data_IF_010085069586
#
_entry.id   IF_010085069586
#
_cell.length_a   1.000
_cell.length_b   1.000
_cell.length_c   1.000
_cell.angle_alpha   90.00
_cell.angle_beta   90.00
_cell.angle_gamma   90.00
#
_symmetry.space_group_name_H-M   'P 1'
#
loop_
_entity.id
_entity.type
_entity.pdbx_description
1 polymer ?
#
# COMPACT_ATOMS: atom_id res chain seq x y z
N UNK A 1 12.71 24.03 36.06
CA UNK A 1 11.41 24.33 34.72
C UNK A 1 11.74 22.82 34.31
N UNK A 2 10.84 22.13 33.93
CA UNK A 2 10.40 20.82 32.88
C UNK A 2 11.30 20.93 31.27
N UNK A 3 12.13 20.33 31.59
CA UNK A 3 12.62 20.76 29.89
C UNK A 3 11.53 20.00 29.16
N UNK A 4 11.94 20.16 27.64
CA UNK A 4 10.59 19.44 26.88
C UNK A 4 11.34 18.21 26.74
N UNK A 5 10.12 17.33 26.84
CA UNK A 5 10.01 15.89 26.60
C UNK A 5 10.29 15.44 25.68
N UNK A 6 10.41 16.08 24.11
CA UNK A 6 11.26 15.29 23.31
C UNK A 6 11.93 16.57 22.76
N UNK A 7 12.79 15.61 22.00
CA UNK A 7 13.95 16.64 21.66
C UNK A 7 14.47 16.46 20.14
N UNK A 8 15.66 16.04 20.03
CA UNK A 8 16.48 15.05 18.95
C UNK A 8 15.96 14.41 18.13
N UNK A 9 15.58 14.54 17.01
CA UNK A 9 14.91 13.87 16.12
C UNK A 9 13.68 13.51 16.48
N UNK A 10 12.56 14.84 16.92
CA UNK A 10 11.44 14.19 17.79
C UNK A 10 10.95 13.34 18.28
N UNK A 11 12.34 12.49 19.47
CA UNK A 11 12.24 11.65 19.89
C UNK A 11 12.47 12.15 21.75
N UNK A 12 11.33 11.23 22.22
CA UNK A 12 11.50 11.32 23.87
C UNK A 12 12.81 11.04 24.52
N UNK A 13 13.16 11.80 25.56
CA UNK A 13 14.48 12.20 26.06
C UNK A 13 14.03 12.31 27.58
N UNK A 14 14.87 11.01 28.65
CA UNK A 14 14.36 10.71 29.58
C UNK A 14 15.88 11.58 30.70
N UNK A 15 14.93 12.53 31.52
CA UNK A 15 15.85 13.66 32.06
C UNK A 15 16.46 12.81 32.81
N UNK A 16 16.64 11.84 33.63
CA UNK A 16 17.35 11.43 34.64
C UNK A 16 18.41 9.94 34.15
N UNK A 17 18.26 9.55 33.07
CA UNK A 17 19.47 9.34 32.37
C UNK A 17 20.26 9.57 31.26
N UNK A 18 19.48 10.63 30.82
CA UNK A 18 19.78 11.82 28.94
C UNK A 18 19.41 11.01 28.15
N UNK A 19 19.41 9.84 28.20
CA UNK A 19 18.57 8.92 26.75
C UNK A 19 17.70 8.56 26.26
N UNK A 20 17.72 8.96 24.83
CA UNK A 20 17.07 8.95 23.76
C UNK A 20 16.10 8.03 23.18
N UNK A 21 14.46 7.84 23.58
CA UNK A 21 14.43 6.22 23.25
C UNK A 21 13.52 6.78 21.49
N UNK A 22 14.20 5.33 21.00
CA UNK A 22 13.81 5.52 19.74
C UNK A 22 12.80 4.09 19.53
N UNK A 23 11.98 3.60 20.35
CA UNK A 23 11.65 2.44 20.61
C UNK A 23 12.31 1.26 20.27
N UNK A 24 12.62 0.72 19.33
CA UNK A 24 14.02 -0.57 19.55
C UNK A 24 15.13 -0.24 20.50
N UNK A 25 15.88 1.16 20.30
CA UNK A 25 17.00 1.48 20.74
C UNK A 25 16.66 2.45 21.84
N UNK A 26 17.88 2.70 22.83
CA UNK A 26 18.32 3.90 23.15
C UNK A 26 19.23 4.56 22.55
N UNK A 27 19.25 5.92 22.28
CA UNK A 27 20.49 6.57 21.76
C UNK A 27 21.00 7.39 22.96
N UNK A 28 22.43 7.53 23.05
CA UNK A 28 23.36 7.83 23.86
C UNK A 28 23.76 9.26 23.28
N UNK A 29 22.65 10.58 23.38
CA UNK A 29 22.93 11.69 22.39
C UNK A 29 24.68 12.27 22.28
N UNK A 30 25.11 12.24 23.80
CA UNK A 30 26.28 12.64 23.59
C UNK A 30 27.41 11.92 23.18
N UNK A 31 27.25 10.72 23.11
CA UNK A 31 28.21 10.40 21.98
C UNK A 31 27.76 9.35 20.54
N UNK A 32 26.73 9.83 20.46
CA UNK A 32 25.96 9.41 18.81
C UNK A 32 26.13 8.25 18.31
N UNK A 33 25.51 7.69 19.24
CA UNK A 33 25.90 6.05 19.65
C UNK A 33 24.97 5.18 20.46
N UNK A 34 24.63 4.58 19.72
CA UNK A 34 23.25 3.12 20.68
C UNK A 34 24.22 2.62 21.89
N UNK A 35 23.16 2.75 22.89
CA UNK A 35 24.07 2.12 24.04
C UNK A 35 23.81 0.19 24.39
N UNK A 36 22.82 0.07 23.12
CA UNK A 36 22.72 -1.72 22.85
C UNK A 36 22.66 -1.89 21.36
N UNK A 37 23.40 -3.12 20.92
CA UNK A 37 23.74 -3.60 19.63
C UNK A 37 22.40 -3.87 19.17
N UNK A 38 22.56 -3.09 17.89
CA UNK A 38 21.49 -3.46 16.96
C UNK A 38 21.06 -4.78 16.76
N UNK A 39 19.78 -5.13 17.24
CA UNK A 39 19.76 -6.75 16.88
C UNK A 39 19.12 -7.31 15.82
N UNK A 40 19.35 -6.08 15.06
CA UNK A 40 18.89 -6.47 13.11
C UNK A 40 20.30 -6.86 12.44
N UNK A 41 21.71 -6.41 12.67
CA UNK A 41 22.75 -5.95 11.98
C UNK A 41 22.63 -5.35 10.41
N UNK A 42 21.41 -4.61 10.93
CA UNK A 42 20.93 -3.97 9.23
C UNK A 42 21.98 -2.73 9.04
N UNK A 43 22.86 -2.33 10.04
CA UNK A 43 23.99 -0.88 9.92
C UNK A 43 25.11 -1.26 9.43
N UNK A 44 25.78 -2.83 9.03
CA UNK A 44 26.67 -3.23 8.84
C UNK A 44 27.59 -3.94 10.12
N UNK A 45 29.15 -4.04 9.89
CA UNK A 45 29.20 -4.58 10.81
C UNK A 45 29.08 -3.85 12.61
N UNK A 46 29.49 -2.52 12.34
CA UNK A 46 28.98 -1.62 13.29
C UNK A 46 27.81 -1.70 14.09
N UNK A 47 27.48 -2.49 14.54
CA UNK A 47 26.22 -2.81 15.63
C UNK A 47 25.59 -1.50 16.70
N UNK A 48 26.64 -0.54 16.78
CA UNK A 48 26.48 0.21 17.88
C UNK A 48 26.47 1.52 16.75
N UNK A 49 26.37 1.47 15.71
CA UNK A 49 26.56 3.10 14.64
C UNK A 49 25.38 3.63 15.00
N UNK A 50 25.10 4.85 14.97
CA UNK A 50 23.99 5.77 14.63
C UNK A 50 24.11 6.46 13.49
N UNK A 51 23.17 5.81 12.36
CA UNK A 51 23.15 6.35 10.99
C UNK A 51 24.59 6.45 10.67
N UNK A 52 25.30 5.54 10.02
CA UNK A 52 26.51 5.40 9.77
C UNK A 52 27.36 6.45 10.00
N UNK A 53 27.03 7.16 11.14
CA UNK A 53 28.19 8.39 11.31
C UNK A 53 27.91 10.01 10.85
N UNK A 54 26.72 9.93 9.89
CA UNK A 54 26.51 11.08 8.95
C UNK A 54 25.27 11.71 10.04
N UNK A 55 24.72 12.27 11.56
CA UNK A 55 23.40 12.83 12.28
C UNK A 55 22.94 13.58 11.20
N UNK A 56 23.62 14.56 10.27
CA UNK A 56 23.19 15.95 10.07
C UNK A 56 22.67 15.36 8.53
N UNK A 57 23.13 14.11 7.71
CA UNK A 57 21.63 13.59 6.86
C UNK A 57 21.22 12.82 7.26
N UNK A 58 21.14 12.06 8.12
CA UNK A 58 20.37 10.75 9.01
C UNK A 58 19.68 10.79 9.97
N UNK A 59 18.43 10.21 10.13
CA UNK A 59 17.79 9.93 11.27
C UNK A 59 17.70 8.53 11.21
N UNK A 60 17.44 8.07 12.47
CA UNK A 60 16.91 6.89 12.84
C UNK A 60 15.25 7.05 13.20
N UNK A 61 14.05 6.51 12.70
CA UNK A 61 12.98 6.37 13.44
C UNK A 61 12.41 5.60 14.37
N UNK A 62 13.24 4.33 14.39
CA UNK A 62 12.77 3.30 14.88
C UNK A 62 13.92 2.67 15.99
N UNK A 63 14.95 3.11 16.03
CA UNK A 63 15.88 2.63 16.18
C UNK A 63 16.76 1.17 15.69
N UNK A 64 16.33 0.74 14.21
CA UNK A 64 16.46 0.07 13.35
C UNK A 64 17.07 0.11 11.89
N UNK A 65 16.55 1.91 11.59
CA UNK A 65 16.93 1.74 9.88
C UNK A 65 17.10 3.47 10.29
N UNK A 66 18.33 3.49 9.73
CA UNK A 66 18.32 4.77 9.17
C UNK A 66 17.84 5.45 7.89
N UNK A 67 17.06 6.98 7.96
CA UNK A 67 16.80 7.47 7.23
C UNK A 67 17.02 8.85 7.41
N UNK A 68 16.77 9.79 6.01
CA UNK A 68 17.41 11.25 5.96
C UNK A 68 16.22 11.89 6.76
N UNK A 69 16.53 13.21 6.82
CA UNK A 69 15.71 13.66 7.80
C UNK A 69 14.66 14.53 6.35
N UNK A 70 13.53 14.78 6.52
CA UNK A 70 12.49 15.54 5.29
C UNK A 70 12.93 16.68 5.53
N UNK A 71 13.57 17.46 6.74
CA UNK A 71 13.77 19.06 6.27
C UNK A 71 15.13 19.57 5.90
N UNK A 72 15.84 19.13 5.39
CA UNK A 72 17.18 19.15 4.19
C UNK A 72 16.32 18.61 2.75
N UNK A 73 16.39 19.66 1.79
CA UNK A 73 16.44 19.22 0.32
C UNK A 73 17.48 18.31 -0.11
N UNK A 74 17.41 17.17 0.00
CA UNK A 74 17.70 15.94 -0.17
C UNK A 74 17.32 14.67 -0.57
N UNK A 75 17.49 14.65 -1.97
CA UNK A 75 17.36 13.48 -2.92
C UNK A 75 16.31 11.88 -2.08
N UNK A 76 15.25 11.56 -2.74
CA UNK A 76 14.70 10.24 -2.19
C UNK A 76 15.08 9.53 -2.11
N UNK A 77 15.13 8.37 -1.00
CA UNK A 77 15.14 6.86 -0.82
C UNK A 77 14.99 6.31 -1.82
N UNK A 78 16.02 5.00 -2.04
CA UNK A 78 16.20 3.79 -2.54
C UNK A 78 15.38 2.72 -1.31
N UNK A 79 14.19 2.79 -1.49
CA UNK A 79 13.58 1.07 -0.84
C UNK A 79 13.75 0.31 -1.88
N UNK A 80 14.43 -0.72 -1.17
CA UNK A 80 14.23 -2.24 -1.96
C UNK A 80 12.62 -2.80 -1.24
N UNK A 81 11.62 -2.90 -1.91
CA UNK A 81 10.51 -3.33 -1.45
C UNK A 81 10.27 -4.68 -1.21
N UNK A 82 11.15 -5.62 -1.99
CA UNK A 82 11.57 -6.70 -1.77
C UNK A 82 12.86 -7.58 -0.84
N UNK A 83 12.94 -6.49 -0.29
CA UNK A 83 13.97 -6.96 1.10
C UNK A 83 13.25 -7.72 2.18
N UNK A 84 13.72 -8.86 2.83
CA UNK A 84 13.47 -9.17 3.85
C UNK A 84 12.52 -8.17 4.66
N UNK A 85 11.11 -8.14 5.68
CA UNK A 85 10.78 -7.49 6.43
C UNK A 85 10.92 -8.32 7.86
N UNK A 86 11.29 -7.54 8.66
CA UNK A 86 11.35 -7.93 9.99
C UNK A 86 9.94 -7.39 10.80
N UNK A 87 9.42 -8.67 11.32
CA UNK A 87 7.54 -8.44 11.67
C UNK A 87 7.47 -7.52 12.92
N UNK A 88 8.37 -6.62 13.26
CA UNK A 88 8.01 -5.27 14.43
C UNK A 88 6.65 -4.50 14.42
N UNK A 89 6.02 -4.55 13.60
CA UNK A 89 4.30 -3.79 13.71
C UNK A 89 3.76 -5.65 13.88
N UNK A 90 2.93 -5.13 14.96
CA UNK A 90 1.32 -6.21 14.57
C UNK A 90 0.05 -5.32 14.94
N UNK A 91 -1.13 -5.47 14.43
CA UNK A 91 -2.15 -4.66 15.28
C UNK A 91 -3.31 -5.47 14.94
N UNK A 92 -4.25 -5.63 15.82
CA UNK A 92 -5.01 -6.34 15.70
C UNK A 92 -6.62 -6.37 14.86
N UNK A 93 -6.80 -4.86 14.54
CA UNK A 93 -6.95 -4.43 13.24
C UNK A 93 -6.63 -4.52 12.04
N UNK A 94 -5.37 -5.51 11.74
CA UNK A 94 -4.87 -6.25 10.54
C UNK A 94 -5.40 -7.58 10.61
N UNK A 95 -5.22 -8.12 9.22
CA UNK A 95 -5.17 -9.67 9.68
C UNK A 95 -3.91 -10.67 9.29
N UNK A 96 -3.53 -11.24 9.95
CA UNK A 96 -2.35 -12.14 10.23
C UNK A 96 -2.24 -12.96 9.03
N UNK A 97 -1.86 -12.76 8.00
CA UNK A 97 -2.31 -14.15 7.57
C UNK A 97 -0.86 -14.24 6.17
N UNK A 98 0.14 -14.90 6.79
CA UNK A 98 1.31 -14.89 6.29
C UNK A 98 1.37 -15.77 4.90
N UNK A 99 0.52 -16.50 4.39
CA UNK A 99 0.40 -17.49 3.40
C UNK A 99 0.01 -16.51 2.20
N UNK A 100 -0.44 -15.69 2.34
CA UNK A 100 -1.31 -14.54 1.34
C UNK A 100 -0.36 -13.61 1.07
N UNK A 101 0.42 -12.76 2.26
CA UNK A 101 1.34 -12.35 1.96
C UNK A 101 2.54 -12.52 1.43
N UNK A 102 2.90 -13.92 1.37
CA UNK A 102 3.94 -14.15 0.49
C UNK A 102 3.60 -14.86 -0.80
N UNK A 103 1.95 -14.90 -1.42
CA UNK A 103 1.49 -15.08 -2.40
C UNK A 103 1.54 -13.44 -2.84
N UNK A 104 1.59 -12.52 -2.93
CA UNK A 104 2.29 -10.88 -3.33
C UNK A 104 3.09 -10.53 -3.35
N UNK A 105 3.84 -11.03 -2.49
CA UNK A 105 5.26 -10.75 -2.93
C UNK A 105 6.39 -11.94 -3.49
N UNK A 106 5.70 -12.85 -3.98
CA UNK A 106 5.94 -13.61 -5.50
C UNK A 106 4.79 -13.14 -6.63
N UNK A 107 3.72 -12.28 -6.55
CA UNK A 107 3.19 -11.61 -7.73
C UNK A 107 4.16 -10.40 -8.51
N UNK A 108 4.89 -9.67 -7.47
CA UNK A 108 5.38 -8.86 -7.53
C UNK A 108 6.60 -8.92 -7.70
N UNK A 109 7.37 -10.04 -7.49
CA UNK A 109 8.47 -10.24 -7.92
C UNK A 109 8.53 -11.06 -9.25
N UNK A 110 7.01 -11.15 -9.81
CA UNK A 110 7.02 -11.98 -11.18
C UNK A 110 6.74 -10.56 -12.34
N UNK A 111 6.67 -9.71 -11.40
CA UNK A 111 6.61 -8.02 -12.67
C UNK A 111 7.96 -8.41 -13.61
N UNK A 112 7.53 -7.99 -14.85
CA UNK A 112 8.26 -7.86 -16.01
C UNK A 112 9.24 -6.30 -15.43
N UNK A 113 10.30 -6.92 -15.85
CA UNK A 113 11.61 -5.79 -15.55
C UNK A 113 10.86 -4.28 -15.99
N UNK A 114 10.87 -3.91 -16.69
CA UNK A 114 9.99 -2.28 -17.36
C UNK A 114 9.28 -2.18 -16.38
N UNK A 115 8.00 -2.61 -15.89
CA UNK A 115 7.15 -2.23 -15.16
C UNK A 115 7.87 -1.88 -13.98
N UNK A 116 8.65 -3.20 -13.16
CA UNK A 116 9.18 -3.05 -12.09
C UNK A 116 9.67 -1.76 -11.61
N UNK A 117 11.28 -1.60 -13.16
CA UNK A 117 11.58 -0.25 -12.95
C UNK A 117 10.89 1.20 -12.54
N UNK A 118 10.04 0.97 -13.69
CA UNK A 118 9.09 2.15 -13.51
C UNK A 118 8.03 2.20 -12.52
N UNK A 119 7.70 1.14 -12.18
CA UNK A 119 7.47 1.74 -10.57
C UNK A 119 8.57 1.57 -9.32
N UNK A 120 9.76 1.49 -9.40
CA UNK A 120 10.84 1.67 -8.64
C UNK A 120 11.43 3.25 -8.58
N UNK A 121 11.12 3.65 -9.88
CA UNK A 121 11.83 4.80 -10.50
C UNK A 121 10.91 6.14 -10.17
N UNK A 122 9.74 5.74 -9.81
CA UNK A 122 8.38 6.52 -9.93
C UNK A 122 7.51 6.64 -8.54
N UNK A 123 7.57 5.61 -7.82
CA UNK A 123 6.91 5.45 -6.80
C UNK A 123 7.53 6.56 -5.46
N UNK A 124 6.83 7.22 -4.99
CA UNK A 124 7.35 7.79 -3.50
C UNK A 124 6.42 7.27 -2.19
N UNK A 125 7.43 7.07 -1.05
CA UNK A 125 6.19 7.22 0.32
C UNK A 125 6.36 8.13 0.89
N UNK A 126 5.30 8.24 1.96
CA UNK A 126 5.29 9.58 2.85
C UNK A 126 4.71 8.90 4.05
N UNK A 127 5.20 9.03 5.54
CA UNK A 127 5.11 8.19 6.57
C UNK A 127 4.82 9.48 7.22
N UNK A 128 3.30 9.51 7.52
CA UNK A 128 2.63 10.53 8.65
C UNK A 128 2.59 10.28 9.56
N UNK A 129 3.54 10.55 10.60
CA UNK A 129 3.45 10.79 12.28
C UNK A 129 2.31 11.55 12.63
N UNK A 130 0.96 11.71 13.04
CA UNK A 130 0.16 12.07 13.66
C UNK A 130 0.85 12.70 15.20
N UNK A 131 1.35 14.02 15.47
CA UNK A 131 1.97 14.34 16.90
C UNK A 131 1.52 13.77 18.24
N UNK A 132 0.31 13.33 17.98
CA UNK A 132 -0.45 13.61 18.73
C UNK A 132 -1.51 11.82 19.16
N UNK A 133 -1.29 11.05 18.37
CA UNK A 133 -2.20 9.44 18.38
C UNK A 133 -1.87 8.25 17.93
N UNK A 134 -0.38 8.36 17.61
CA UNK A 134 0.25 7.11 17.48
C UNK A 134 -0.30 6.06 16.63
N UNK A 135 -1.10 7.04 15.22
CA UNK A 135 -1.59 6.23 14.34
C UNK A 135 -0.94 6.18 13.34
N UNK A 136 -0.11 4.97 12.64
CA UNK A 136 0.63 4.78 11.55
C UNK A 136 0.22 5.00 10.17
N UNK A 137 0.16 6.11 9.53
CA UNK A 137 -0.43 6.00 8.27
C UNK A 137 0.80 6.14 7.38
N UNK A 138 0.62 5.53 6.13
CA UNK A 138 1.89 5.84 5.28
C UNK A 138 1.02 6.05 3.66
N UNK A 139 1.31 7.33 3.35
CA UNK A 139 0.98 7.10 1.99
C UNK A 139 1.72 7.09 0.99
N UNK A 140 1.66 5.66 -0.35
CA UNK A 140 2.45 5.87 -1.36
C UNK A 140 2.24 6.48 -2.65
N UNK A 141 2.72 7.27 -3.39
CA UNK A 141 2.32 7.85 -4.85
C UNK A 141 2.83 7.50 -6.02
N UNK A 142 2.52 6.94 -6.62
CA UNK A 142 3.31 6.17 -8.25
C UNK A 142 2.68 6.97 -9.60
N UNK A 143 3.79 7.99 -10.22
CA UNK A 143 3.44 8.70 -10.99
C UNK A 143 3.98 8.30 -12.34
N UNK A 144 3.37 7.05 -13.19
CA UNK A 144 4.51 6.62 -14.48
C UNK A 144 4.37 7.17 -15.58
N UNK A 145 3.23 8.09 -15.11
CA UNK A 145 3.41 9.23 -16.77
C UNK A 145 2.52 10.87 -16.27
N UNK A 146 2.61 11.75 -16.67
CA UNK A 146 2.19 13.14 -16.55
C UNK A 146 0.84 12.79 -16.53
N UNK A 147 0.04 11.84 -17.57
CA UNK A 147 -1.22 11.63 -17.02
C UNK A 147 -1.71 10.17 -16.22
N UNK A 148 -0.93 9.51 -15.18
CA UNK A 148 -1.14 8.73 -15.04
C UNK A 148 -0.80 9.18 -13.41
N UNK A 149 -1.68 8.56 -12.29
CA UNK A 149 -1.08 9.10 -10.96
C UNK A 149 -2.24 7.62 -9.49
N UNK A 150 -1.53 7.69 -9.07
CA UNK A 150 -1.67 6.38 -8.51
C UNK A 150 -1.01 7.19 -6.62
N UNK A 151 -2.36 7.48 -5.62
CA UNK A 151 -2.29 7.74 -4.52
C UNK A 151 -3.09 7.16 -3.46
N UNK A 152 -2.15 5.96 -2.48
CA UNK A 152 -2.93 4.93 -2.12
C UNK A 152 -2.34 5.36 -0.29
N UNK A 153 -3.29 5.01 0.86
CA UNK A 153 -2.96 5.22 1.65
C UNK A 153 -3.26 4.10 2.64
N UNK A 154 -2.43 3.66 3.52
CA UNK A 154 -2.33 2.66 4.52
C UNK A 154 -2.38 2.59 5.82
N UNK A 155 -3.07 2.86 6.76
CA UNK A 155 -3.54 2.82 7.72
C UNK A 155 -3.39 1.83 8.82
N UNK A 156 -2.45 1.61 9.08
CA UNK A 156 -1.45 0.24 9.96
C UNK A 156 -2.54 0.44 11.54
N UNK A 157 -2.76 1.15 11.97
CA UNK A 157 -3.90 1.50 13.29
C UNK A 157 -5.25 0.88 12.79
N UNK A 158 -5.67 1.33 11.93
CA UNK A 158 -7.18 1.18 11.69
C UNK A 158 -7.36 -0.06 11.23
N UNK A 159 -6.54 -0.30 10.02
CA UNK A 159 -6.26 -1.88 9.23
C UNK A 159 -7.13 -1.41 7.54
N UNK A 160 -7.16 -0.13 7.32
CA UNK A 160 -7.56 0.54 6.26
C UNK A 160 -7.04 0.99 5.27
N UNK A 161 -7.13 0.30 3.87
CA UNK A 161 -6.51 0.74 3.06
C UNK A 161 -6.97 2.05 2.28
N UNK A 162 -6.68 3.24 2.00
CA UNK A 162 -7.38 3.80 1.40
C UNK A 162 -6.90 3.93 -0.40
N UNK A 163 -7.97 4.09 -1.42
CA UNK A 163 -7.74 4.56 -2.29
C UNK A 163 -8.01 6.28 -3.05
N UNK A 164 -7.53 6.76 -2.79
CA UNK A 164 -7.71 8.41 -3.16
C UNK A 164 -7.54 8.57 -4.58
N UNK A 165 -6.47 8.60 -5.14
CA UNK A 165 -6.43 8.65 -6.82
C UNK A 165 -5.98 7.53 -7.73
N UNK A 166 -6.51 6.66 -8.45
CA UNK A 166 -5.99 5.90 -9.17
C UNK A 166 -6.48 5.30 -10.74
N UNK A 167 -5.60 6.89 -10.99
CA UNK A 167 -5.84 7.20 -12.48
C UNK A 167 -4.78 6.65 -13.44
N UNK A 168 -5.02 6.49 -14.88
CA UNK A 168 -4.25 5.74 -15.47
C UNK A 168 -4.82 6.37 -17.23
N UNK A 169 -4.10 7.41 -17.31
CA UNK A 169 -3.82 8.07 -18.63
C UNK A 169 -3.73 7.02 -19.89
N UNK A 170 -4.77 7.30 -21.04
CA UNK A 170 -5.08 6.98 -22.42
C UNK A 170 -3.39 6.55 -22.92
N UNK A 171 -2.67 7.89 -22.86
CA UNK A 171 -1.09 7.89 -23.57
C UNK A 171 -0.35 6.82 -22.50
N UNK A 172 -0.55 6.11 -21.42
CA UNK A 172 -0.20 5.76 -20.52
C UNK A 172 0.90 4.42 -21.09
N UNK A 173 2.21 4.25 -21.47
CA UNK A 173 3.01 3.21 -22.18
C UNK A 173 3.32 2.61 -21.19
N UNK A 174 3.46 2.45 -19.99
CA UNK A 174 3.90 1.85 -18.71
C UNK A 174 3.41 -0.06 -19.15
N UNK A 175 1.83 0.12 -19.56
CA UNK A 175 1.45 -0.90 -19.57
C UNK A 175 0.93 -1.69 -17.89
N UNK A 176 1.48 -0.36 -16.69
CA UNK A 176 0.71 -0.49 -15.56
C UNK A 176 -0.85 -0.41 -15.11
N UNK A 177 -1.07 -1.74 -14.59
CA UNK A 177 -2.49 -1.53 -14.22
C UNK A 177 -2.63 -1.04 -12.43
N UNK A 178 -3.69 -0.59 -12.15
CA UNK A 178 -3.80 -0.33 -10.77
C UNK A 178 -3.36 -1.62 -9.45
N UNK A 179 -3.93 -2.93 -9.85
CA UNK A 179 -3.53 -3.82 -8.95
C UNK A 179 -1.95 -4.18 -8.96
N UNK A 180 -1.69 -4.02 -10.02
CA UNK A 180 0.11 -4.19 -10.05
C UNK A 180 0.75 -2.71 -9.47
N UNK A 181 0.26 -1.70 -9.32
CA UNK A 181 0.47 -0.35 -8.93
C UNK A 181 0.40 -0.59 -7.22
N UNK A 182 -1.07 -1.01 -6.69
CA UNK A 182 -1.13 -0.92 -5.22
C UNK A 182 -0.66 -1.59 -4.77
N UNK A 183 -0.34 -3.29 -5.62
CA UNK A 183 0.41 -4.66 -4.76
C UNK A 183 1.52 -4.03 -4.52
N UNK A 184 2.82 -3.45 -5.21
CA UNK A 184 3.79 -2.76 -5.21
C UNK A 184 3.71 -1.86 -3.92
N UNK A 185 2.85 -0.74 -4.16
CA UNK A 185 2.92 0.32 -3.31
C UNK A 185 2.76 -0.24 -2.04
N UNK A 186 1.66 -1.45 -1.94
CA UNK A 186 1.20 -1.67 -0.73
C UNK A 186 2.60 -2.83 0.48
N UNK A 187 3.67 -3.48 -0.93
CA UNK A 187 4.50 -3.82 0.07
C UNK A 187 5.74 -3.22 0.36
N UNK A 188 5.93 -1.89 -0.41
CA UNK A 188 6.51 -0.73 0.40
C UNK A 188 6.24 0.00 1.81
N UNK A 189 4.33 0.24 1.62
CA UNK A 189 3.99 0.69 3.02
C UNK A 189 4.44 -0.51 3.99
N UNK A 190 4.03 -1.59 4.00
CA UNK A 190 4.24 -2.71 4.83
C UNK A 190 5.84 -2.97 5.21
N UNK A 191 6.72 -2.59 4.52
CA UNK A 191 7.80 -2.93 4.66
C UNK A 191 8.14 -1.95 5.52
N UNK A 192 8.10 -0.18 5.26
CA UNK A 192 8.33 0.93 6.09
C UNK A 192 7.83 0.60 7.26
N UNK A 193 6.56 0.02 7.50
CA UNK A 193 5.87 -0.01 8.81
C UNK A 193 6.36 -1.17 9.74
N UNK A 194 7.15 -2.02 9.13
CA UNK A 194 8.01 -3.40 9.72
C UNK A 194 6.57 -4.19 9.91
N UNK A 195 5.55 -4.42 8.64
CA UNK A 195 4.01 -4.82 9.67
C UNK A 195 4.12 -6.40 8.21
N UNK A 196 4.99 -7.10 8.64
CA UNK A 196 5.18 -8.47 7.92
C UNK A 196 4.06 -9.67 8.31
N UNK A 197 3.51 -10.00 7.09
CA UNK A 197 2.39 -11.05 6.97
C UNK A 197 0.84 -9.82 6.93
N UNK A 198 1.17 -8.96 7.65
CA UNK A 198 -0.30 -8.21 7.87
C UNK A 198 -0.84 -8.24 6.57
N UNK A 199 -2.37 -7.89 6.52
CA UNK A 199 -3.40 -7.74 5.37
C UNK A 199 -4.41 -6.76 6.04
N UNK A 200 -5.09 -5.28 5.17
CA UNK A 200 -5.93 -4.74 5.33
C UNK A 200 -7.16 -5.80 5.84
N UNK A 201 -8.19 -4.74 6.40
CA UNK A 201 -9.31 -5.63 6.63
C UNK A 201 -10.54 -4.85 6.50
N UNK A 202 -10.04 -3.73 5.53
CA UNK A 202 -10.95 -2.36 5.13
C UNK A 202 -10.16 -2.08 3.77
N UNK A 203 -10.89 -1.25 2.40
CA UNK A 203 -11.04 -0.65 1.61
C UNK A 203 -11.91 0.18 1.94
N UNK A 204 -10.95 0.99 1.25
CA UNK A 204 -12.01 2.73 1.46
C UNK A 204 -11.68 3.09 -0.55
N UNK A 205 -12.58 3.23 -1.15
CA UNK A 205 -12.96 4.10 -2.33
C UNK A 205 -13.35 5.53 -1.98
N UNK A 206 -12.00 6.04 -1.63
CA UNK A 206 -12.09 8.00 -1.44
C UNK A 206 -12.65 8.38 -2.68
N UNK A 207 -13.90 9.29 -2.71
CA UNK A 207 -13.65 10.72 -4.15
C UNK A 207 -13.98 9.70 -4.74
N UNK A 208 -15.18 9.60 -5.04
CA UNK A 208 -15.78 8.68 -6.39
C UNK A 208 -15.82 9.20 -7.29
N UNK A 209 -14.82 9.30 -8.68
CA UNK A 209 -15.65 10.51 -10.18
C UNK A 209 -16.10 9.31 -10.55
N UNK A 210 -15.79 8.17 -11.09
CA UNK A 210 -15.93 7.01 -12.36
C UNK A 210 -17.66 7.00 -12.45
N UNK A 211 -18.42 7.19 -13.34
CA UNK A 211 -19.28 7.42 -14.04
C UNK A 211 -20.36 6.25 -13.38
N UNK A 212 -19.74 4.62 -13.74
CA UNK A 212 -20.34 3.40 -13.44
C UNK A 212 -20.55 3.36 -11.80
N UNK A 213 -20.04 4.01 -11.02
CA UNK A 213 -19.67 3.59 -9.31
C UNK A 213 -20.58 4.86 -9.29
N UNK A 214 -20.82 6.16 -9.58
CA UNK A 214 -21.38 7.55 -9.20
C UNK A 214 -23.33 6.37 -9.62
N UNK A 215 -23.47 6.16 -10.54
CA UNK A 215 -24.61 5.54 -10.91
C UNK A 215 -24.68 4.47 -10.00
N UNK A 216 -23.97 3.29 -9.44
CA UNK A 216 -24.62 2.37 -8.78
C UNK A 216 -24.72 2.94 -6.97
N UNK A 217 -23.68 4.30 -6.79
CA UNK A 217 -24.19 4.74 -5.85
C UNK A 217 -25.82 5.78 -5.88
N UNK A 218 -26.06 6.02 -6.76
CA UNK A 218 -27.28 7.72 -7.12
C UNK A 218 -28.77 6.61 -6.84
N UNK A 219 -28.78 4.84 -7.44
CA UNK A 219 -29.43 4.14 -7.80
C UNK A 219 -29.82 3.61 -6.18
N UNK A 220 -29.03 3.43 -5.01
CA UNK A 220 -28.97 3.25 -3.99
C UNK A 220 -28.99 4.11 -3.14
N UNK A 221 -29.10 5.35 -3.16
CA UNK A 221 -29.60 6.46 -1.87
C UNK A 221 -30.95 6.60 -2.81
N UNK A 222 -31.39 6.54 -4.26
CA UNK A 222 -33.06 6.77 -4.35
C UNK A 222 -33.44 6.01 -3.83
N UNK A 223 -33.50 4.26 -3.80
CA UNK A 223 -34.18 3.08 -3.41
C UNK A 223 -33.68 2.13 -1.98
N UNK A 224 -32.88 2.61 -1.72
CA UNK A 224 -32.13 2.07 -0.26
C UNK A 224 -31.80 1.03 -0.79
N UNK A 225 -31.74 0.07 -1.79
CA UNK A 225 -31.49 -1.94 -1.86
C UNK A 225 -30.29 -1.56 -2.04
N UNK A 226 -30.34 -2.36 -0.65
CA UNK A 226 -28.69 -2.62 -0.78
C UNK A 226 -28.14 -3.87 -1.36
N UNK A 227 -29.09 -5.05 -2.06
CA UNK A 227 -28.56 -5.85 -2.42
C UNK A 227 -28.50 -5.13 -4.03
N UNK A 228 -29.18 -4.55 -4.43
CA UNK A 228 -28.87 -4.13 -5.99
C UNK A 228 -27.28 -3.14 -5.62
N UNK A 229 -27.23 -2.49 -4.72
CA UNK A 229 -26.37 -1.72 -4.40
C UNK A 229 -24.72 -2.57 -4.66
N UNK A 230 -25.00 -3.72 -4.03
CA UNK A 230 -23.64 -4.98 -3.66
C UNK A 230 -23.24 -5.13 -4.90
N UNK A 231 -24.23 -4.99 -5.87
CA UNK A 231 -23.98 -5.79 -7.19
C UNK A 231 -23.95 -4.92 -7.89
N UNK A 232 -24.39 -3.91 -8.03
CA UNK A 232 -24.18 -2.99 -9.14
C UNK A 232 -23.08 -1.79 -8.56
N UNK A 233 -22.47 -1.86 -7.73
CA UNK A 233 -20.96 -1.39 -7.11
C UNK A 233 -20.09 -2.22 -7.04
N UNK A 234 -19.94 -3.39 -7.05
CA UNK A 234 -18.87 -4.79 -6.30
C UNK A 234 -18.98 -5.41 -8.19
N UNK A 235 -19.50 -5.55 -8.55
CA UNK A 235 -20.14 -6.44 -9.62
C UNK A 235 -19.65 -5.44 -11.12
N UNK A 236 -20.23 -4.54 -11.31
CA UNK A 236 -20.57 -3.90 -12.50
C UNK A 236 -19.66 -2.63 -12.61
N UNK A 237 -19.25 -1.81 -11.49
CA UNK A 237 -18.67 -0.91 -11.27
C UNK A 237 -17.01 -0.83 -11.65
N UNK A 238 -16.75 0.29 -12.35
CA UNK A 238 -15.30 -0.31 -12.46
C UNK A 238 -14.17 0.12 -11.31
N UNK A 239 -14.83 0.79 -10.15
CA UNK A 239 -14.20 1.17 -8.85
C UNK A 239 -14.69 -0.73 -7.75
N UNK A 240 -15.50 -1.02 -8.11
CA UNK A 240 -16.06 -2.17 -7.59
C UNK A 240 -15.29 -3.40 -8.59
N UNK A 241 -15.14 -3.45 -9.42
CA UNK A 241 -14.20 -4.57 -9.67
C UNK A 241 -13.15 -4.63 -9.88
N UNK A 242 -12.33 -3.56 -10.02
CA UNK A 242 -10.70 -2.88 -9.34
C UNK A 242 -11.03 -3.41 -7.76
N UNK A 243 -11.60 -3.24 -6.96
CA UNK A 243 -11.59 -3.15 -5.62
C UNK A 243 -11.62 -4.91 -5.42
N UNK A 244 -12.26 -5.78 -6.02
CA UNK A 244 -12.47 -7.04 -6.51
C UNK A 244 -11.30 -8.24 -6.64
N UNK A 245 -10.99 -7.22 -7.66
CA UNK A 245 -9.08 -8.10 -8.59
C UNK A 245 -8.63 -8.06 -7.04
N UNK A 246 -8.13 -6.60 -6.51
CA UNK A 246 -7.05 -6.69 -5.75
C UNK A 246 -7.61 -7.19 -4.20
N UNK A 247 -8.59 -7.27 -3.61
CA UNK A 247 -8.85 -8.50 -2.70
C UNK A 247 -8.56 -9.86 -2.87
N UNK A 248 -8.80 -10.25 -3.88
CA UNK A 248 -8.84 -11.58 -4.72
C UNK A 248 -6.87 -11.49 -4.68
N UNK A 249 -6.32 -10.54 -5.36
CA UNK A 249 -4.90 -10.41 -4.97
C UNK A 249 -4.27 -10.81 -3.80
N UNK A 250 -5.01 -10.28 -2.78
CA UNK A 250 -4.48 -10.31 -1.23
C UNK A 250 -4.76 -11.75 -0.89
N UNK A 251 -5.70 -12.78 -1.36
CA UNK A 251 -7.02 -13.99 -1.07
C UNK A 251 -7.59 -13.30 -0.08
N UNK A 252 -8.24 -12.21 -0.40
CA UNK A 252 -9.20 -11.53 0.54
C UNK A 252 -10.39 -12.06 -0.04
N UNK A 253 -11.66 -11.37 0.42
CA UNK A 253 -13.01 -11.16 0.11
C UNK A 253 -13.71 -10.45 0.53
N UNK A 254 -14.29 -9.54 -0.47
CA UNK A 254 -15.37 -8.64 0.25
C UNK A 254 -16.52 -9.26 0.61
N UNK A 255 -16.93 -8.63 1.83
CA UNK A 255 -17.65 -9.35 2.48
C UNK A 255 -19.33 -8.59 2.80
N UNK A 256 -19.42 -7.27 2.77
CA UNK A 256 -19.93 -6.02 2.62
C UNK A 256 -19.58 -5.32 2.03
N UNK A 257 -19.95 -3.70 1.55
CA UNK A 257 -20.04 -2.43 1.61
C UNK A 257 -20.73 -1.47 2.39
N UNK A 258 -20.29 -0.20 2.54
CA UNK A 258 -21.03 0.77 3.02
C UNK A 258 -20.64 2.16 2.45
N UNK A 259 -21.87 2.89 2.13
CA UNK A 259 -21.93 4.25 1.87
C UNK A 259 -21.23 4.79 2.57
N UNK A 260 -20.27 5.91 2.43
CA UNK A 260 -20.28 7.02 3.61
C UNK A 260 -20.31 8.20 2.48
N UNK A 261 -21.81 8.88 3.16
CA UNK A 261 -22.06 10.09 2.62
C UNK A 261 -21.88 11.58 3.52
N UNK A 262 -20.94 10.80 4.58
CA UNK A 262 -20.78 12.39 5.57
C UNK A 262 -19.40 13.04 5.17
N UNK A 263 -19.44 12.97 3.97
CA UNK A 263 -18.40 14.02 3.57
C UNK A 263 -18.58 14.86 2.76
N UNK A 264 -19.41 15.58 2.84
CA UNK A 264 -19.97 16.42 1.71
C UNK A 264 -18.92 17.36 0.46
N UNK A 265 -18.15 17.57 1.51
CA UNK A 265 -16.61 18.09 0.14
C UNK A 265 -15.55 17.02 -0.10
N UNK A 266 -15.74 15.94 0.69
CA UNK A 266 -14.60 15.08 -0.04
C UNK A 266 -15.11 14.00 -1.22
N UNK A 267 -17.00 14.12 -1.85
CA UNK A 267 -17.51 13.56 -2.93
C UNK A 267 -17.77 11.80 -2.05
N UNK A 268 -18.58 11.71 -2.99
CA UNK A 268 -19.23 9.62 -2.13
C UNK A 268 -18.13 9.11 -2.18
N UNK A 269 -17.70 8.26 -0.84
CA UNK A 269 -16.93 7.34 -0.44
C UNK A 269 -17.60 5.88 -0.09
N UNK A 270 -16.57 5.04 -0.26
CA UNK A 270 -17.30 3.64 -0.27
C UNK A 270 -16.76 2.35 0.43
N UNK A 271 -17.03 2.41 1.67
CA UNK A 271 -15.88 1.20 2.48
C UNK A 271 -16.32 -0.17 1.79
N UNK A 272 -15.59 -0.81 1.69
CA UNK A 272 -15.48 -2.24 1.39
C UNK A 272 -14.81 -3.40 2.51
N UNK A 273 -15.47 -3.82 3.34
CA UNK A 273 -15.33 -4.99 4.17
C UNK A 273 -14.54 -6.29 3.95
N UNK A 274 -13.39 -6.47 4.84
CA UNK A 274 -13.01 -7.86 3.82
C UNK A 274 -12.69 -8.94 4.47
N UNK A 275 -12.80 -10.54 4.20
CA UNK A 275 -12.14 -11.32 4.92
C UNK A 275 -11.21 -12.30 4.60
N UNK A 276 -10.41 -13.33 5.27
CA UNK A 276 -9.51 -14.25 4.91
C UNK A 276 -10.26 -14.90 3.48
N UNK A 277 -9.83 -15.20 2.85
CA UNK A 277 -10.73 -16.17 1.81
C UNK A 277 -9.72 -17.56 1.47
N UNK A 278 -10.95 -18.78 1.73
CA UNK A 278 -9.55 -20.19 1.51
C UNK A 278 -10.74 -20.85 0.44
N UNK A 279 -10.15 -21.76 -0.16
CA UNK A 279 -8.85 -22.16 -0.30
C UNK A 279 -7.66 -20.67 -0.83
N UNK A 280 -6.74 -21.03 -0.72
CA UNK A 280 -5.83 -19.55 -1.30
C UNK A 280 -5.71 -20.17 -2.91
N UNK A 281 -5.85 -18.92 -3.44
CA UNK A 281 -5.76 -18.76 -5.46
C UNK A 281 -4.29 -18.87 -5.60
N UNK A 282 -4.56 -19.98 -6.63
CA UNK A 282 -2.66 -20.24 -7.02
C UNK A 282 -2.11 -18.73 -7.34
N UNK A 283 -1.09 -18.41 -7.23
CA UNK A 283 -0.53 -17.57 -7.62
C UNK A 283 -0.06 -17.85 -9.34
N UNK A 284 -0.19 -18.77 -10.05
CA UNK A 284 0.20 -19.41 -11.14
C UNK A 284 -1.30 -19.01 -11.92
N UNK A 285 -2.12 -19.16 -11.09
CA UNK A 285 -4.12 -18.42 -11.85
C UNK A 285 -3.79 -17.03 -11.98
N UNK A 286 -3.86 -16.66 -13.38
CA UNK A 286 -3.93 -15.37 -13.49
C UNK A 286 -4.88 -14.65 -12.78
N UNK A 287 -5.23 -13.39 -12.33
CA UNK A 287 -6.81 -12.37 -11.82
C UNK A 287 -7.19 -12.90 -12.97
N UNK A 288 -8.62 -12.56 -12.80
CA UNK A 288 -9.67 -12.89 -13.85
C UNK A 288 -9.52 -11.79 -14.62
N UNK A 289 -9.82 -11.72 -15.95
CA UNK A 289 -9.04 -10.90 -17.41
C UNK A 289 -10.20 -9.75 -16.68
N UNK A 290 -10.20 -8.30 -17.45
CA UNK A 290 -11.32 -7.21 -17.51
C UNK A 290 -11.91 -7.98 -19.17
N UNK A 291 -12.57 -8.88 -18.53
CA UNK A 291 -13.42 -9.45 -19.54
C UNK A 291 -15.04 -10.29 -18.74
N UNK A 292 -15.63 -9.28 -19.00
CA UNK A 292 -16.96 -9.78 -18.04
C UNK A 292 -17.68 -10.69 -17.91
N UNK A 293 -17.79 -10.59 -16.53
CA UNK A 293 -18.81 -11.86 -15.78
C UNK A 293 -20.18 -11.83 -16.03
N UNK A 294 -20.23 -11.26 -17.67
CA UNK A 294 -21.68 -11.90 -18.09
C UNK A 294 -20.61 -13.62 -18.58
N UNK A 295 -21.05 -14.74 -17.91
CA UNK A 295 -21.06 -16.54 -18.24
C UNK A 295 -21.35 -17.06 -16.89
N UNK A 296 -22.36 -16.77 -16.43
CA UNK A 296 -22.93 -17.94 -15.15
C UNK A 296 -24.33 -18.09 -15.86
N UNK A 297 -24.87 -18.14 -16.83
CA UNK A 297 -25.96 -18.57 -17.24
C UNK A 297 -25.69 -19.18 -18.52
N UNK A 298 -26.25 -20.46 -18.67
CA UNK A 298 -25.97 -21.33 -19.99
C UNK A 298 -26.59 -21.23 -21.12
N UNK A 299 -27.07 -21.92 -22.49
CA UNK A 299 -26.13 -22.58 -23.04
C UNK A 299 -25.37 -22.42 -24.52
N UNK A 300 -24.91 -23.15 -25.16
CA UNK A 300 -24.79 -23.13 -26.65
C UNK A 300 -24.31 -22.06 -27.75
N UNK A 301 -22.84 -21.64 -28.36
CA UNK A 301 -23.01 -21.54 -29.50
C UNK A 301 -21.19 -21.83 -30.26
N UNK A 302 -21.14 -22.68 -30.97
CA UNK A 302 -19.83 -22.44 -31.12
C UNK A 302 -18.90 -21.40 -31.69
N UNK A 303 -17.31 -22.01 -31.51
CA UNK A 303 -16.48 -20.56 -31.57
C UNK A 303 -16.11 -20.31 -32.90
N UNK A 304 -16.55 -19.69 -33.96
CA UNK A 304 -16.24 -19.41 -35.55
C UNK A 304 -15.03 -18.37 -34.91
N UNK A 305 -13.57 -19.39 -35.30
CA UNK A 305 -12.42 -19.17 -35.84
C UNK A 305 -12.10 -17.09 -36.58
N UNK A 306 -11.40 -16.37 -36.13
CA UNK A 306 -10.84 -15.45 -37.45
C UNK A 306 -8.77 -15.72 -36.84
N UNK A 307 -8.07 -16.19 -37.15
CA UNK A 307 -6.96 -15.92 -37.42
C UNK A 307 -6.26 -14.45 -38.27
N UNK A 308 -5.30 -13.39 -37.48
CA UNK A 308 -4.27 -13.02 -38.43
C UNK A 308 -3.35 -12.65 -37.54
N UNK A 309 -2.31 -13.20 -38.15
CA UNK A 309 -0.62 -13.02 -37.66
C UNK A 309 -0.47 -11.50 -38.64
N UNK A 310 0.03 -10.79 -38.20
CA UNK A 310 1.50 -9.88 -39.08
C UNK A 310 2.78 -9.73 -37.84
N UNK A 311 3.57 -10.53 -38.47
CA UNK A 311 4.99 -9.73 -37.74
C UNK A 311 5.69 -8.39 -38.45
N UNK A 312 6.36 -7.78 -37.36
CA UNK A 312 7.24 -6.82 -38.08
C UNK A 312 8.61 -6.65 -36.88
N UNK A 313 9.93 -6.41 -37.16
CA UNK A 313 11.18 -6.63 -36.71
C UNK A 313 11.52 -4.93 -36.04
N UNK A 314 11.80 -5.09 -34.92
CA UNK A 314 13.14 -4.00 -34.50
C UNK A 314 13.28 -2.60 -34.77
N UNK A 315 13.70 -2.03 -33.91
CA UNK A 315 14.84 -0.86 -33.97
C UNK A 315 15.72 -1.08 -32.27
N UNK A 316 16.58 -0.82 -33.02
CA UNK A 316 18.14 -0.92 -31.52
C UNK A 316 17.56 -0.25 -30.26
#
# INVERSE_FOLDING_TARGET
MQQKRYRYTGKERDDNSGLSYYGARYLAPWLTRWISPDSQGADGLNLYVYVDNNPLKYIDPTGHVKVTSVNMDVEDYEIDILSPIRGTYQNSNLFYFPKSYKRLEKIVRMYPANKFDTLNANTTFITMSEEDKGALRIIARSFPSFTSGFENIMDFTTGQLTFKSNFRGKDCTSGLNATEVISYQYLGMTKIAGALNMLPQTFLREGISNTSAKEAIEIYKADGDYQKFYRNFVGNSDNGRSSLRLANTFSLKITSIKLDDTRISAGDSVFLYLKPKMPLISAEKPLPPRGDMQDCFTPDSRPSRIRRQTNRCAIL
#
